data_IF_920895122638
#
_entry.id   IF_920895122638
#
_cell.length_a   1.000
_cell.length_b   1.000
_cell.length_c   1.000
_cell.angle_alpha   90.00
_cell.angle_beta   90.00
_cell.angle_gamma   90.00
#
_symmetry.space_group_name_H-M   'P 1'
#
loop_
_entity.id
_entity.type
_entity.pdbx_description
1 polymer ?
#
# COMPACT_ATOMS: atom_id res chain seq x y z
N UNK A 1 -3.82 24.10 3.15
CA UNK A 1 -2.49 24.03 3.38
C UNK A 1 -2.24 22.34 3.37
N UNK A 2 -1.91 21.27 2.19
CA UNK A 2 -1.98 20.26 2.42
C UNK A 2 -0.49 19.85 2.72
N UNK A 3 -0.99 18.73 3.51
CA UNK A 3 -0.24 18.51 4.57
C UNK A 3 0.60 16.99 3.97
N UNK A 4 1.08 16.92 3.16
CA UNK A 4 2.51 15.91 2.45
C UNK A 4 4.08 15.94 2.18
N UNK A 5 4.05 17.43 2.28
CA UNK A 5 5.57 17.54 1.65
C UNK A 5 6.66 17.86 3.18
N UNK A 6 5.80 17.83 4.84
CA UNK A 6 6.84 17.63 5.86
C UNK A 6 6.86 16.11 6.07
N UNK A 7 6.54 14.90 5.69
CA UNK A 7 6.51 13.67 5.88
C UNK A 7 7.53 12.84 4.80
N UNK A 8 8.14 13.29 3.80
CA UNK A 8 9.00 12.43 3.09
C UNK A 8 10.07 12.66 3.70
N UNK A 9 10.70 13.20 4.92
CA UNK A 9 11.93 13.29 5.31
C UNK A 9 12.73 12.06 6.16
N UNK A 10 11.80 11.48 6.93
CA UNK A 10 12.21 10.29 7.80
C UNK A 10 11.09 8.71 7.75
N UNK A 11 11.26 8.26 6.52
CA UNK A 11 10.73 6.61 6.28
C UNK A 11 11.50 5.99 6.35
N UNK A 12 12.54 5.56 7.22
CA UNK A 12 13.24 4.86 7.25
C UNK A 12 13.34 3.33 7.54
N UNK A 13 11.64 2.97 8.34
CA UNK A 13 11.34 1.66 8.68
C UNK A 13 9.90 1.25 8.45
N UNK A 14 10.46 -0.32 7.70
CA UNK A 14 9.31 -0.67 7.51
C UNK A 14 8.95 -1.44 8.93
N UNK A 15 7.73 -1.04 9.80
CA UNK A 15 7.21 -1.60 11.07
C UNK A 15 8.13 -2.96 11.45
N UNK A 16 8.91 -3.46 11.89
CA UNK A 16 9.60 -4.56 11.93
C UNK A 16 8.63 -5.55 12.93
N UNK A 17 7.48 -4.78 13.63
CA UNK A 17 6.59 -5.11 13.87
C UNK A 17 5.45 -5.89 13.23
N UNK A 18 4.92 -5.44 11.76
CA UNK A 18 4.49 -6.60 10.79
C UNK A 18 5.29 -7.43 10.90
N UNK A 19 6.45 -7.26 10.67
CA UNK A 19 6.86 -8.83 10.08
C UNK A 19 6.81 -9.68 11.07
N UNK A 20 7.46 -9.15 12.33
CA UNK A 20 7.64 -10.12 13.42
C UNK A 20 5.78 -10.38 14.19
N UNK A 21 4.94 -9.45 13.69
CA UNK A 21 3.56 -9.90 13.98
C UNK A 21 3.16 -11.14 13.42
N UNK A 22 3.52 -11.45 11.64
CA UNK A 22 3.55 -12.00 11.31
C UNK A 22 4.00 -13.34 11.21
N UNK A 23 5.07 -13.14 11.48
CA UNK A 23 6.23 -14.04 11.29
C UNK A 23 6.15 -14.71 13.44
N UNK A 24 5.57 -14.62 14.04
CA UNK A 24 5.71 -14.76 15.47
C UNK A 24 4.64 -15.16 16.46
N UNK A 25 3.53 -14.62 15.70
CA UNK A 25 2.29 -14.99 16.34
C UNK A 25 1.77 -16.84 16.08
N UNK A 26 1.48 -17.47 17.58
CA UNK A 26 0.90 -18.82 17.68
C UNK A 26 -0.28 -18.54 17.18
N UNK A 27 -1.14 -17.74 16.48
CA UNK A 27 -2.04 -17.69 15.54
C UNK A 27 -1.71 -17.40 14.21
N UNK A 28 -0.56 -18.01 14.12
CA UNK A 28 -0.08 -16.93 12.39
C UNK A 28 -0.54 -17.59 10.93
N UNK A 29 0.25 -17.54 10.17
CA UNK A 29 0.03 -17.49 8.85
C UNK A 29 -0.88 -19.61 8.44
N UNK A 30 -1.70 -19.62 8.39
CA UNK A 30 -1.86 -20.90 8.03
C UNK A 30 -1.50 -21.28 7.40
N UNK A 31 -0.62 -20.86 6.00
CA UNK A 31 0.34 -21.48 4.95
C UNK A 31 -0.45 -22.40 4.01
N UNK A 32 -2.05 -22.12 4.04
CA UNK A 32 -3.12 -23.08 2.66
C UNK A 32 -2.95 -22.31 1.46
N UNK A 33 -2.03 -21.38 1.43
CA UNK A 33 -2.17 -20.36 -0.02
C UNK A 33 -2.78 -19.16 -0.13
N UNK A 34 -3.93 -19.33 0.81
CA UNK A 34 -5.17 -17.99 0.98
C UNK A 34 -4.58 -17.15 1.88
N UNK A 35 -3.33 -16.86 2.83
CA UNK A 35 -3.03 -15.86 3.61
C UNK A 35 -2.32 -14.62 2.74
N UNK A 36 -2.80 -13.46 2.32
CA UNK A 36 -2.41 -12.29 1.79
C UNK A 36 -2.35 -11.04 2.24
N UNK A 37 -1.49 -10.14 1.54
CA UNK A 37 -1.37 -8.70 1.28
C UNK A 37 -1.72 -8.21 0.22
N UNK A 38 -2.47 -6.94 0.71
CA UNK A 38 -3.08 -6.20 -0.92
C UNK A 38 -2.54 -5.29 -0.74
N UNK A 39 -1.40 -5.00 -1.71
CA UNK A 39 -0.86 -3.24 -1.94
C UNK A 39 -1.24 -2.40 -2.92
N UNK A 40 -1.59 -1.62 -2.21
CA UNK A 40 -1.61 -0.16 -3.44
C UNK A 40 -0.44 0.09 -4.49
N UNK A 41 -0.32 0.05 -5.36
CA UNK A 41 0.80 0.51 -6.74
C UNK A 41 1.17 1.79 -6.49
N UNK A 42 0.49 3.19 -6.95
CA UNK A 42 0.95 4.44 -6.73
C UNK A 42 1.04 4.93 -5.04
N UNK A 43 2.43 5.44 -5.54
CA UNK A 43 2.93 6.08 -4.06
C UNK A 43 3.44 5.11 -2.98
N UNK A 44 2.48 3.54 -3.64
CA UNK A 44 2.99 2.43 -2.23
C UNK A 44 4.25 1.88 -2.68
N UNK A 45 4.24 1.17 -4.00
CA UNK A 45 5.26 0.39 -5.09
C UNK A 45 5.78 1.46 -5.64
N UNK A 46 5.07 1.94 -6.50
CA UNK A 46 5.92 2.79 -7.48
C UNK A 46 5.47 4.55 -6.79
N UNK A 47 6.81 5.26 -6.96
CA UNK A 47 6.39 6.58 -6.48
C UNK A 47 6.12 7.70 -7.49
N UNK A 48 5.04 8.67 -7.09
CA UNK A 48 4.94 9.24 -8.33
C UNK A 48 5.53 11.15 -7.80
N UNK A 49 6.34 11.11 -6.76
CA UNK A 49 7.08 11.97 -6.46
C UNK A 49 7.86 12.83 -7.52
N UNK A 50 8.29 11.83 -8.92
CA UNK A 50 8.95 12.70 -9.98
C UNK A 50 7.56 13.18 -10.58
N UNK A 51 6.15 13.42 -10.67
CA UNK A 51 4.83 13.81 -11.46
C UNK A 51 4.83 15.05 -11.01
N UNK A 52 4.72 14.63 -9.31
CA UNK A 52 4.32 16.04 -8.41
C UNK A 52 5.04 16.70 -8.63
N UNK A 53 6.72 16.59 -8.30
CA UNK A 53 7.55 17.33 -8.24
C UNK A 53 7.47 18.54 -9.49
N UNK A 54 6.95 18.36 -10.67
CA UNK A 54 6.72 19.23 -12.14
C UNK A 54 5.16 20.18 -11.96
N UNK A 55 4.29 19.23 -10.64
CA UNK A 55 3.03 19.95 -10.61
C UNK A 55 3.09 20.67 -9.29
N UNK A 56 4.34 21.59 -8.80
CA UNK A 56 4.28 21.84 -7.37
C UNK A 56 3.70 21.21 -6.34
N UNK A 57 4.51 20.24 -6.26
CA UNK A 57 3.94 18.78 -5.09
C UNK A 57 2.34 18.50 -4.25
N UNK A 58 2.01 18.65 -5.71
CA UNK A 58 0.17 18.85 -4.83
C UNK A 58 -0.25 19.83 -4.78
N UNK A 59 0.11 21.45 -4.96
CA UNK A 59 -0.33 22.75 -4.77
C UNK A 59 -1.21 22.94 -5.94
N UNK A 60 -1.06 22.07 -7.29
CA UNK A 60 -2.33 22.17 -8.41
C UNK A 60 -3.23 21.29 -8.27
N UNK A 61 -4.17 21.53 -8.83
CA UNK A 61 -5.42 20.27 -8.72
C UNK A 61 -4.91 19.74 -9.60
N UNK A 62 -5.08 17.90 -9.00
CA UNK A 62 -4.50 16.80 -9.77
C UNK A 62 -5.46 17.22 -11.42
N UNK A 63 -4.62 16.47 -12.02
CA UNK A 63 -4.98 16.49 -13.23
C UNK A 63 -4.90 15.28 -13.64
N UNK A 64 -5.98 14.32 -13.88
CA UNK A 64 -5.79 12.80 -13.92
C UNK A 64 -5.37 12.52 -15.36
N UNK A 65 -5.76 13.43 -16.68
CA UNK A 65 -5.58 13.29 -17.78
C UNK A 65 -3.73 13.31 -18.12
N UNK A 66 -3.23 13.84 -17.33
CA UNK A 66 -1.50 14.22 -17.33
C UNK A 66 -1.19 13.45 -16.52
N UNK A 67 -1.71 12.59 -15.50
CA UNK A 67 -0.85 11.56 -14.29
C UNK A 67 -1.23 10.52 -15.54
N UNK A 68 -2.57 10.15 -16.09
CA UNK A 68 -2.61 9.07 -16.83
C UNK A 68 -1.38 8.90 -17.85
N UNK A 69 -0.80 9.90 -18.87
CA UNK A 69 -0.31 10.21 -19.54
C UNK A 69 1.67 10.04 -19.21
N UNK A 70 1.75 10.46 -17.70
CA UNK A 70 2.96 10.71 -17.64
C UNK A 70 2.51 8.83 -16.95
N UNK A 71 1.77 8.23 -16.56
CA UNK A 71 1.81 6.67 -15.80
C UNK A 71 2.15 5.74 -17.40
N UNK A 72 1.66 6.40 -18.27
CA UNK A 72 1.96 5.71 -19.30
C UNK A 72 3.39 5.18 -19.78
N UNK A 73 4.05 6.19 -19.63
CA UNK A 73 5.47 6.35 -20.02
C UNK A 73 6.30 4.92 -19.03
N UNK A 74 5.65 4.56 -17.67
CA UNK A 74 6.42 3.55 -17.13
C UNK A 74 7.62 3.70 -16.51
N UNK A 75 7.74 4.83 -16.22
CA UNK A 75 9.28 5.55 -15.53
C UNK A 75 8.78 5.58 -13.89
N UNK A 76 8.26 5.38 -13.28
CA UNK A 76 7.91 5.31 -12.06
C UNK A 76 8.81 4.69 -11.15
N UNK A 77 9.53 5.48 -10.32
CA UNK A 77 10.92 4.86 -9.79
C UNK A 77 9.89 3.75 -8.20
N UNK A 78 10.45 2.45 -7.92
CA UNK A 78 10.56 1.56 -6.72
C UNK A 78 10.59 2.47 -5.54
N UNK A 79 9.80 2.77 -4.73
CA UNK A 79 9.87 2.90 -3.20
C UNK A 79 10.86 1.46 -2.45
N UNK A 80 12.17 1.45 -2.37
CA UNK A 80 12.91 0.73 -1.42
C UNK A 80 12.21 0.10 -0.07
N UNK A 81 11.82 0.61 0.51
CA UNK A 81 10.87 -0.01 1.62
C UNK A 81 9.74 -0.68 1.73
N UNK A 82 9.03 -0.02 0.26
CA UNK A 82 8.31 -1.17 0.03
C UNK A 82 8.42 -2.76 -0.37
N UNK A 83 9.50 -2.31 -1.42
CA UNK A 83 10.10 -3.59 -1.82
C UNK A 83 10.98 -4.54 -1.24
N UNK A 84 11.70 -4.33 -0.13
CA UNK A 84 11.60 -5.09 1.04
C UNK A 84 10.63 -5.64 1.87
N UNK A 85 9.52 -4.56 2.28
CA UNK A 85 8.65 -5.47 2.65
C UNK A 85 7.73 -6.67 1.87
N UNK A 86 7.74 -6.29 0.85
CA UNK A 86 7.07 -6.75 -0.45
C UNK A 86 8.27 -8.20 -0.58
N UNK A 87 9.32 -8.51 -0.18
CA UNK A 87 9.98 -9.84 -0.66
C UNK A 87 10.19 -10.43 0.70
N UNK A 88 9.84 -9.71 1.84
CA UNK A 88 10.33 -10.11 3.33
C UNK A 88 8.57 -11.17 3.15
N UNK A 89 7.75 -10.39 2.74
CA UNK A 89 6.31 -10.89 2.90
C UNK A 89 5.94 -12.30 1.97
N UNK A 90 6.74 -12.07 0.84
CA UNK A 90 6.36 -13.19 -0.33
C UNK A 90 7.52 -14.38 0.36
N UNK A 91 8.66 -14.39 0.77
CA UNK A 91 9.50 -14.95 1.31
C UNK A 91 9.03 -15.93 2.69
N UNK A 92 7.61 -15.25 3.25
CA UNK A 92 7.26 -16.00 4.50
C UNK A 92 5.85 -16.51 3.73
N UNK A 93 5.59 -16.70 2.86
CA UNK A 93 4.47 -17.66 1.86
C UNK A 93 3.35 -16.96 1.96
N UNK A 94 3.49 -15.60 2.65
CA UNK A 94 1.85 -14.42 1.54
C UNK A 94 1.63 -14.60 0.38
N UNK A 95 0.73 -14.34 0.06
CA UNK A 95 0.35 -14.52 -1.03
C UNK A 95 0.32 -12.44 -1.61
N UNK A 96 1.14 -12.14 -2.70
CA UNK A 96 0.84 -10.72 -2.87
C UNK A 96 -0.35 -10.53 -4.02
N UNK A 97 -1.09 -9.35 -3.25
CA UNK A 97 -2.45 -9.19 -4.58
C UNK A 97 -2.07 -7.41 -4.52
N UNK A 98 -1.78 -6.93 -5.76
CA UNK A 98 -1.65 -5.88 -6.41
C UNK A 98 -3.30 -4.87 -7.01
N UNK A 99 -3.57 -4.24 -5.85
CA UNK A 99 -4.25 -3.25 -6.05
C UNK A 99 -4.45 -1.79 -6.36
N UNK A 100 -4.72 -1.40 -7.92
CA UNK A 100 -4.45 0.37 -8.49
C UNK A 100 -5.80 0.54 -8.53
N UNK A 101 -5.52 1.70 -8.44
CA UNK A 101 -6.57 2.89 -9.15
C UNK A 101 -6.49 3.21 -10.45
N UNK A 102 -5.41 2.86 -11.00
CA UNK A 102 -4.78 3.11 -13.02
C UNK A 102 -6.01 2.09 -13.42
N UNK A 103 -6.68 2.69 -14.37
CA UNK A 103 -7.65 2.21 -15.38
C UNK A 103 -7.02 0.93 -16.09
N UNK A 104 -7.87 0.06 -16.63
CA UNK A 104 -6.99 -0.98 -17.30
C UNK A 104 -6.19 -1.05 -18.47
N UNK A 105 -6.38 0.24 -19.14
CA UNK A 105 -6.02 0.21 -20.11
C UNK A 105 -4.20 0.46 -20.01
N UNK A 106 -3.94 1.25 -18.75
CA UNK A 106 -2.37 1.32 -18.53
C UNK A 106 -1.69 -0.22 -17.92
N UNK A 107 -2.50 -1.35 -18.00
CA UNK A 107 -2.06 -2.72 -17.38
C UNK A 107 -0.78 -3.19 -18.13
N UNK A 108 -0.60 -2.89 -19.19
CA UNK A 108 0.95 -3.49 -19.75
C UNK A 108 1.89 -2.49 -19.34
N UNK A 109 1.51 -0.98 -19.06
CA UNK A 109 2.83 -0.56 -19.13
C UNK A 109 3.13 -0.28 -17.53
N UNK A 110 1.73 -0.46 -16.64
CA UNK A 110 1.99 -0.94 -15.07
C UNK A 110 2.83 -1.94 -14.85
N UNK A 111 1.97 -3.30 -15.43
CA UNK A 111 3.42 -4.57 -15.07
C UNK A 111 4.35 -4.76 -15.87
N UNK A 112 5.02 -3.84 -16.74
CA UNK A 112 6.30 -3.16 -17.30
C UNK A 112 7.15 -3.10 -15.80
N UNK A 113 6.44 -1.69 -15.54
CA UNK A 113 7.39 -0.78 -14.52
C UNK A 113 7.34 -1.22 -13.28
N UNK A 114 6.40 -2.27 -12.44
CA UNK A 114 7.27 -2.95 -11.73
C UNK A 114 7.88 -3.90 -11.46
N UNK A 115 7.47 -4.96 -12.47
CA UNK A 115 8.89 -5.55 -13.17
C UNK A 115 10.01 -5.32 -13.24
N UNK A 116 10.34 -3.94 -14.25
CA UNK A 116 11.67 -3.47 -14.38
C UNK A 116 12.27 -2.98 -13.11
N UNK A 117 11.19 -2.37 -12.00
CA UNK A 117 12.15 -1.68 -10.91
C UNK A 117 11.88 -2.77 -9.74
N UNK A 118 11.74 -3.98 -9.93
CA UNK A 118 12.23 -5.15 -9.21
C UNK A 118 11.41 -6.05 -8.49
N UNK A 119 9.93 -5.66 -8.54
CA UNK A 119 8.39 -6.57 -8.11
C UNK A 119 8.21 -7.41 -8.80
N UNK A 120 8.41 -8.81 -8.04
CA UNK A 120 8.45 -10.34 -8.98
C UNK A 120 7.53 -11.01 -7.84
N UNK A 121 6.52 -12.36 -8.53
CA UNK A 121 6.14 -13.11 -7.47
C UNK A 121 4.72 -12.63 -6.91
N UNK A 122 4.28 -11.62 -7.31
CA UNK A 122 2.83 -11.32 -7.33
C UNK A 122 1.62 -12.00 -8.32
N UNK A 123 0.65 -11.95 -8.21
CA UNK A 123 -0.50 -12.56 -9.54
C UNK A 123 -0.81 -11.32 -10.16
N UNK A 124 -1.23 -11.34 -11.58
CA UNK A 124 -1.84 -10.30 -12.29
C UNK A 124 -2.64 -8.92 -11.41
N UNK A 125 -2.34 -7.96 -12.07
CA UNK A 125 -2.84 -6.59 -10.86
C UNK A 125 -4.33 -6.63 -11.15
N UNK A 126 -4.72 -6.00 -9.78
CA UNK A 126 -6.50 -5.88 -9.99
C UNK A 126 -6.66 -4.50 -10.42
N UNK A 127 -6.64 -3.51 -11.63
CA UNK A 127 -7.21 -2.51 -12.37
C UNK A 127 -8.94 -2.10 -12.03
N UNK A 128 -8.72 -1.08 -12.35
CA UNK A 128 -10.17 -0.10 -12.37
C UNK A 128 -10.78 -0.44 -14.04
N UNK A 129 -11.54 -1.04 -13.76
CA UNK A 129 -12.55 -1.67 -15.44
C UNK A 129 -13.45 -0.50 -15.66
N UNK A 130 -14.04 -0.55 -16.85
CA UNK A 130 -15.50 0.78 -17.09
C UNK A 130 -16.50 0.87 -15.98
N UNK A 131 -16.75 0.01 -15.75
CA UNK A 131 -17.91 -0.81 -14.58
C UNK A 131 -17.24 0.16 -13.68
N UNK A 132 -16.18 0.76 -12.68
CA UNK A 132 -15.92 1.20 -11.82
C UNK A 132 -14.75 2.87 -12.06
N UNK A 133 -15.12 2.84 -13.68
CA UNK A 133 -14.69 4.13 -13.55
C UNK A 133 -15.83 5.23 -12.65
N UNK A 134 -16.94 5.53 -12.04
CA UNK A 134 -17.34 6.42 -11.55
C UNK A 134 -17.43 6.08 -10.10
N UNK A 135 -17.13 4.95 -10.03
CA UNK A 135 -16.70 4.83 -8.08
C UNK A 135 -15.78 6.00 -8.02
N UNK A 136 -15.97 5.86 -6.51
CA UNK A 136 -14.79 6.55 -5.65
C UNK A 136 -13.66 5.90 -5.41
N UNK A 137 -12.45 5.83 -5.59
CA UNK A 137 -11.36 5.07 -4.83
C UNK A 137 -11.39 4.47 -3.72
N UNK A 138 -12.01 4.71 -2.47
CA UNK A 138 -12.22 3.89 -1.56
C UNK A 138 -13.13 2.96 -1.79
N UNK A 139 -14.04 3.13 -2.47
CA UNK A 139 -15.37 2.29 -2.51
C UNK A 139 -15.06 1.00 -3.59
N UNK A 140 -13.95 1.68 -4.49
CA UNK A 140 -13.84 0.57 -5.93
C UNK A 140 -12.59 -0.33 -4.32
N UNK A 141 -11.88 0.34 -4.50
CA UNK A 141 -10.52 -0.84 -3.03
C UNK A 141 -11.75 -1.64 -2.03
N UNK A 142 -12.28 -1.28 -1.55
CA UNK A 142 -13.14 -2.25 -0.57
C UNK A 142 -13.98 -3.26 -1.43
N UNK A 143 -14.46 -2.54 -2.09
CA UNK A 143 -15.26 -3.72 -2.80
C UNK A 143 -14.14 -4.94 -3.65
N UNK A 144 -12.88 -4.62 -4.34
CA UNK A 144 -11.65 -5.66 -4.23
C UNK A 144 -11.70 -6.54 -3.13
N UNK A 145 -11.15 -5.68 -1.77
CA UNK A 145 -11.38 -6.28 -0.61
C UNK A 145 -12.10 -7.46 -0.25
N UNK A 146 -13.65 -6.90 -0.50
CA UNK A 146 -14.75 -7.90 0.33
C UNK A 146 -14.93 -8.92 -0.61
N UNK A 147 -14.56 -8.72 -2.42
CA UNK A 147 -14.58 -9.81 -3.42
C UNK A 147 -13.00 -11.15 -3.24
N UNK A 148 -12.29 -10.60 -2.68
CA UNK A 148 -11.21 -11.54 -1.76
C UNK A 148 -11.12 -12.49 -0.81
N UNK A 149 -11.61 -11.37 -0.32
CA UNK A 149 -11.94 -12.30 1.49
C UNK A 149 -13.44 -13.27 0.82
N UNK A 150 -14.68 -12.89 0.29
CA UNK A 150 -15.19 -13.83 -0.33
C UNK A 150 -15.23 -14.87 -1.14
N UNK A 151 -13.91 -15.04 -2.12
CA UNK A 151 -13.09 -15.78 -2.15
C UNK A 151 -12.08 -16.99 -1.66
N UNK A 152 -12.36 -16.52 -0.06
CA UNK A 152 -11.44 -17.62 0.87
C UNK A 152 -10.07 -16.32 1.57
N UNK A 153 -9.52 -15.56 0.64
CA UNK A 153 -8.34 -14.45 1.34
C UNK A 153 -8.46 -14.38 2.64
N UNK A 154 -7.40 -14.34 3.43
CA UNK A 154 -7.52 -13.85 4.55
C UNK A 154 -6.44 -12.75 4.51
N UNK A 155 -6.73 -11.29 4.36
CA UNK A 155 -6.23 -10.30 3.70
C UNK A 155 -5.52 -9.54 5.24
N UNK A 156 -4.42 -9.61 5.62
CA UNK A 156 -3.46 -9.05 6.57
C UNK A 156 -3.56 -7.54 6.94
N UNK A 157 -3.28 -7.25 5.78
CA UNK A 157 -2.93 -5.70 5.86
C UNK A 157 -3.27 -5.08 4.57
N UNK A 158 -3.11 -3.70 4.30
CA UNK A 158 -3.21 -2.57 3.56
C UNK A 158 -3.22 -1.39 3.79
N UNK A 159 -2.45 -0.71 3.05
CA UNK A 159 -2.44 0.12 2.91
C UNK A 159 -3.39 1.07 3.31
N UNK A 160 -3.72 2.18 4.50
CA UNK A 160 -4.97 2.60 5.18
C UNK A 160 -4.62 4.18 4.13
N UNK A 161 -5.66 4.81 2.87
CA UNK A 161 -5.82 5.55 2.44
C UNK A 161 -6.52 6.35 3.22
N UNK A 162 -6.47 7.53 3.84
CA UNK A 162 -7.24 8.12 4.64
C UNK A 162 -7.27 9.45 4.17
N UNK A 163 -8.58 10.28 4.09
CA UNK A 163 -8.85 11.50 3.75
C UNK A 163 -9.09 12.41 4.75
N UNK A 164 -8.23 13.03 4.98
CA UNK A 164 -8.14 14.46 6.11
C UNK A 164 -7.71 13.91 7.12
N UNK A 165 -6.29 14.26 7.36
CA UNK A 165 -5.85 14.54 8.85
C UNK A 165 -6.25 15.67 9.36
N UNK A 166 -6.80 15.72 10.61
CA UNK A 166 -6.77 16.64 11.54
C UNK A 166 -5.90 16.54 12.63
N UNK A 167 -4.69 17.71 13.07
CA UNK A 167 -3.99 17.54 13.65
C UNK A 167 -4.53 17.42 15.31
N UNK A 168 -4.28 16.40 16.00
CA UNK A 168 -4.27 16.48 17.73
C UNK A 168 -2.77 16.68 18.30
N UNK A 169 -2.40 18.15 18.56
CA UNK A 169 -0.73 18.14 19.14
C UNK A 169 -0.70 16.87 20.24
N UNK A 170 0.13 15.84 19.84
CA UNK A 170 1.03 14.96 20.54
C UNK A 170 2.04 14.06 19.92
N UNK A 171 3.25 13.42 19.51
CA UNK A 171 3.91 13.02 19.77
C UNK A 171 4.19 12.29 18.02
N UNK A 172 5.57 12.97 17.70
CA UNK A 172 5.93 12.12 16.52
C UNK A 172 6.64 10.96 16.44
N UNK A 173 6.25 10.31 17.15
CA UNK A 173 6.21 8.15 16.91
C UNK A 173 5.02 7.86 16.56
N UNK A 174 3.69 8.25 15.64
CA UNK A 174 2.57 7.96 15.28
C UNK A 174 2.74 7.55 13.84
N UNK A 175 3.92 8.61 13.58
CA UNK A 175 3.52 8.30 12.08
C UNK A 175 4.24 6.69 11.35
N UNK A 176 4.81 6.29 11.94
CA UNK A 176 5.67 4.56 11.41
C UNK A 176 4.13 3.74 11.47
N UNK A 177 3.41 3.85 12.01
CA UNK A 177 2.24 2.95 12.31
C UNK A 177 0.91 3.64 11.57
N UNK A 178 1.20 4.67 10.80
CA UNK A 178 0.16 5.51 9.89
C UNK A 178 -0.09 4.94 8.49
N UNK A 179 0.76 4.73 7.61
CA UNK A 179 0.69 4.11 6.62
C UNK A 179 -0.02 2.92 6.01
N UNK A 180 0.51 1.30 7.04
CA UNK A 180 0.01 0.21 6.37
C UNK A 180 -0.89 -0.04 7.74
N UNK A 181 -1.97 -0.52 7.63
CA UNK A 181 -3.11 -0.83 8.87
C UNK A 181 -2.49 -2.57 8.88
N UNK A 182 -2.69 -3.25 10.07
CA UNK A 182 -2.59 -4.41 10.10
C UNK A 182 -4.42 -4.94 10.19
N UNK A 183 -5.03 -5.61 9.14
CA UNK A 183 -6.76 -5.44 9.76
C UNK A 183 -7.15 -6.54 10.23
N UNK A 184 -6.30 -7.50 10.55
CA UNK A 184 -6.61 -8.51 11.83
C UNK A 184 -5.76 -8.67 12.79
N UNK A 185 -6.06 -8.26 14.17
CA UNK A 185 -5.38 -8.15 15.64
C UNK A 185 -6.50 -9.07 16.53
N UNK A 186 -6.58 -9.79 17.11
CA UNK A 186 -7.21 -10.59 17.79
C UNK A 186 -7.02 -9.84 19.14
N UNK A 187 -8.66 -10.10 19.55
CA UNK A 187 -8.46 -9.08 20.78
C UNK A 187 -8.20 -9.37 22.20
N UNK A 188 -7.47 -10.46 22.09
CA UNK A 188 -6.44 -10.77 23.29
C UNK A 188 -4.89 -10.77 23.14
N UNK A 189 -4.87 -10.23 21.73
CA UNK A 189 -3.27 -10.09 21.57
C UNK A 189 -2.98 -8.47 22.27
N UNK A 190 -2.84 -8.12 23.60
CA UNK A 190 -2.87 -6.96 24.41
C UNK A 190 -1.29 -6.19 24.08
N UNK A 191 -1.56 -5.40 23.40
CA UNK A 191 -0.50 -4.89 22.51
C UNK A 191 -0.11 -3.57 23.84
N UNK A 192 0.50 -3.93 24.81
CA UNK A 192 1.64 -2.90 25.66
C UNK A 192 2.48 -2.19 25.04
N UNK A 193 1.91 -0.67 24.89
CA UNK A 193 3.00 0.22 24.12
C UNK A 193 4.24 0.50 25.25
N UNK A 194 3.84 -0.50 26.59
CA UNK A 194 4.88 0.06 27.95
C UNK A 194 6.33 -0.48 27.75
N UNK A 195 6.83 -0.73 26.49
CA UNK A 195 8.02 -1.74 26.25
C UNK A 195 9.15 -0.85 25.50
N UNK A 196 8.34 0.43 25.06
CA UNK A 196 9.07 1.50 24.36
C UNK A 196 9.78 2.53 25.13
N UNK A 197 9.85 2.65 26.38
CA UNK A 197 11.14 3.28 27.25
C UNK A 197 11.59 2.50 27.99
N UNK A 198 12.59 2.56 27.77
CA UNK A 198 14.06 2.44 28.73
C UNK A 198 15.16 2.40 27.74
#
# INVERSE_FOLDING_TARGET
MNMELHNIREFEVVPQECVDYIGNTSCGLKKDGFDAWAFDVDDTLLSIVPYQKKHDFGGEKLNWTSLEEWMSKGKGPALEHSLKLFNVLKDLGVQIILVSSRREHLRSTTIDNIVNVGYHGWTSPILRGPSDELKQVQQYKAGVRRKLIGSGYRIWGSRRQVEGYRRTSKHTMDVLASQFSILRCPKDCRFSIDHIVT
#
